data_IF_216391677654
#
_entry.id   IF_216391677654
#
_cell.length_a   1.000
_cell.length_b   1.000
_cell.length_c   1.000
_cell.angle_alpha   90.00
_cell.angle_beta   90.00
_cell.angle_gamma   90.00
#
_symmetry.space_group_name_H-M   'P 1'
#
loop_
_entity.id
_entity.type
_entity.pdbx_description
1 polymer ?
#
# COMPACT_ATOMS: atom_id res chain seq x y z
N UNK A 1 -33.19 20.72 -7.98
CA UNK A 1 -32.90 19.32 -7.55
C UNK A 1 -33.10 18.67 -6.50
N UNK A 2 -33.95 18.60 -5.97
CA UNK A 2 -34.01 17.51 -4.90
C UNK A 2 -32.95 16.96 -4.42
N UNK A 3 -31.66 16.97 -4.02
CA UNK A 3 -30.75 16.49 -2.90
C UNK A 3 -31.30 16.17 -1.71
N UNK A 4 -32.21 14.92 -1.28
CA UNK A 4 -31.92 14.79 -0.12
C UNK A 4 -32.78 13.15 0.36
N UNK A 5 -32.20 12.15 0.18
CA UNK A 5 -32.74 10.59 0.74
C UNK A 5 -33.29 9.74 -0.22
N UNK A 6 -33.10 8.98 -0.93
CA UNK A 6 -33.32 7.92 -1.38
C UNK A 6 -32.31 6.49 -0.49
N UNK A 7 -31.19 7.38 -0.60
CA UNK A 7 -29.97 6.33 0.10
C UNK A 7 -30.08 6.31 2.01
N UNK A 8 -30.36 5.46 2.77
CA UNK A 8 -29.85 4.94 3.99
C UNK A 8 -28.86 5.24 4.17
N UNK A 9 -28.04 5.61 5.82
CA UNK A 9 -27.11 6.01 6.21
C UNK A 9 -25.96 5.15 6.32
N UNK A 10 -26.71 3.22 6.27
CA UNK A 10 -25.99 2.14 6.34
C UNK A 10 -25.39 1.82 4.38
N UNK A 11 -26.24 2.24 3.49
CA UNK A 11 -26.01 2.07 2.31
C UNK A 11 -24.83 2.75 1.83
N UNK A 12 -24.44 4.26 2.98
CA UNK A 12 -23.57 5.12 2.38
C UNK A 12 -22.55 4.89 2.25
N UNK A 13 -22.72 4.65 4.25
CA UNK A 13 -21.40 3.84 5.06
C UNK A 13 -20.71 2.73 4.30
N UNK A 14 -21.75 1.84 4.06
CA UNK A 14 -21.18 0.55 3.07
C UNK A 14 -20.32 0.65 1.62
N UNK A 15 -21.06 1.51 1.28
CA UNK A 15 -20.56 2.16 -0.18
C UNK A 15 -18.92 2.99 -0.04
N UNK A 16 -19.17 3.32 0.78
CA UNK A 16 -17.70 4.23 1.20
C UNK A 16 -16.74 3.01 2.26
N UNK A 17 -16.94 2.34 2.57
CA UNK A 17 -15.70 1.18 3.13
C UNK A 17 -15.39 0.34 1.89
N UNK A 18 -16.43 0.14 0.96
CA UNK A 18 -16.00 -0.90 -0.55
C UNK A 18 -15.16 0.31 -0.96
N UNK A 19 -15.79 1.11 -1.25
CA UNK A 19 -14.69 2.11 -2.08
C UNK A 19 -13.09 2.24 -1.71
N UNK A 20 -12.94 2.42 -0.19
CA UNK A 20 -11.76 2.50 0.52
C UNK A 20 -11.13 0.95 0.47
N UNK A 21 -11.88 0.22 0.38
CA UNK A 21 -10.63 -1.47 0.41
C UNK A 21 -9.52 -1.15 -0.69
N UNK A 22 -10.10 -1.19 -1.61
CA UNK A 22 -8.76 -1.70 -2.83
C UNK A 22 -7.23 -0.54 -2.24
N UNK A 23 -7.69 0.46 -1.89
CA UNK A 23 -6.49 1.27 -1.65
C UNK A 23 -6.15 0.80 -0.25
N UNK A 24 -6.80 0.24 0.46
CA UNK A 24 -5.70 -0.26 1.98
C UNK A 24 -5.61 -1.91 1.40
N UNK A 25 -6.27 -2.84 0.61
CA UNK A 25 -5.67 -3.76 0.17
C UNK A 25 -4.00 -3.47 -0.32
N UNK A 26 -4.04 -2.70 -1.35
CA UNK A 26 -2.66 -2.02 -2.14
C UNK A 26 -1.90 -1.89 -1.51
N UNK A 27 -2.13 -1.30 -0.40
CA UNK A 27 -0.88 -0.52 0.78
C UNK A 27 -0.64 -2.00 1.84
N UNK A 28 -1.44 -2.94 1.84
CA UNK A 28 -0.86 -4.23 2.88
C UNK A 28 0.20 -4.86 1.88
N UNK A 29 -0.20 -5.04 0.68
CA UNK A 29 0.41 -5.65 -0.07
C UNK A 29 1.74 -5.21 -0.76
N UNK A 30 2.00 -3.40 -0.32
CA UNK A 30 2.89 -3.00 -1.07
C UNK A 30 3.83 -2.92 0.39
N UNK A 31 3.67 -3.03 1.54
CA UNK A 31 3.71 -2.78 2.65
C UNK A 31 4.38 -4.38 3.01
N UNK A 32 4.06 -5.65 2.35
CA UNK A 32 4.30 -6.50 2.45
C UNK A 32 5.62 -7.00 1.58
N UNK A 33 5.43 -6.25 0.10
CA UNK A 33 6.35 -6.19 -0.54
C UNK A 33 8.12 -5.86 0.11
N UNK A 34 7.32 -4.55 0.55
CA UNK A 34 8.74 -4.15 1.05
C UNK A 34 9.54 -4.86 2.00
N UNK A 35 8.82 -5.15 3.18
CA UNK A 35 9.25 -5.67 4.24
C UNK A 35 10.28 -7.03 3.72
N UNK A 36 9.60 -7.84 2.88
CA UNK A 36 9.92 -9.00 2.32
C UNK A 36 11.30 -8.44 1.31
N UNK A 37 11.40 -7.56 0.55
CA UNK A 37 12.83 -7.37 -0.48
C UNK A 37 13.84 -6.96 0.73
N UNK A 38 13.06 -5.92 1.56
CA UNK A 38 14.28 -5.33 2.46
C UNK A 38 15.45 -6.74 3.27
N UNK A 39 14.53 -7.81 3.55
CA UNK A 39 15.11 -9.00 4.13
C UNK A 39 15.59 -10.32 3.05
N UNK A 40 16.00 -9.85 2.08
CA UNK A 40 16.71 -10.49 0.89
C UNK A 40 17.98 -10.89 1.20
N UNK A 41 18.63 -9.91 1.86
CA UNK A 41 19.99 -9.78 2.29
C UNK A 41 20.56 -10.61 3.28
N UNK A 42 19.25 -10.88 4.18
CA UNK A 42 19.71 -11.49 5.67
C UNK A 42 19.17 -13.20 5.06
N UNK A 43 18.85 -13.66 4.15
CA UNK A 43 18.90 -15.02 4.28
C UNK A 43 19.83 -16.03 4.23
N UNK A 44 20.68 -15.63 4.27
CA UNK A 44 21.79 -16.54 3.83
C UNK A 44 22.81 -16.56 5.48
N UNK A 45 21.66 -15.75 6.47
CA UNK A 45 22.18 -16.02 7.95
C UNK A 45 20.90 -17.04 8.47
N UNK A 46 19.78 -16.95 7.70
CA UNK A 46 18.40 -17.26 8.96
C UNK A 46 17.98 -18.69 9.14
N UNK A 47 19.05 -19.47 8.36
CA UNK A 47 19.17 -21.34 8.43
C UNK A 47 19.87 -21.46 9.65
N UNK A 48 21.37 -20.56 9.53
CA UNK A 48 22.47 -21.09 10.32
C UNK A 48 22.03 -20.32 11.74
N UNK A 49 21.78 -19.00 12.01
CA UNK A 49 21.35 -19.00 13.14
C UNK A 49 19.63 -18.26 13.10
N UNK A 50 18.94 -19.39 13.69
CA UNK A 50 17.38 -18.74 13.21
C UNK A 50 17.02 -17.76 14.74
N UNK A 51 17.66 -17.91 15.69
CA UNK A 51 17.53 -17.07 16.54
C UNK A 51 17.64 -15.62 16.77
N UNK A 52 19.42 -15.92 15.31
CA UNK A 52 19.66 -13.86 14.87
C UNK A 52 20.37 -13.47 16.35
N UNK A 53 20.78 -13.74 16.74
CA UNK A 53 21.76 -13.42 18.18
C UNK A 53 23.10 -13.28 17.47
N UNK A 54 23.43 -14.59 17.23
CA UNK A 54 25.13 -14.33 16.85
C UNK A 54 25.27 -13.35 15.45
N UNK A 55 24.29 -13.85 14.56
CA UNK A 55 24.22 -13.12 13.17
C UNK A 55 24.12 -11.29 13.47
N UNK A 56 23.40 -10.59 14.88
CA UNK A 56 23.17 -9.64 14.31
C UNK A 56 24.37 -8.95 15.47
N UNK A 57 24.66 -9.51 15.91
CA UNK A 57 26.49 -9.19 16.99
C UNK A 57 27.29 -8.92 15.67
N UNK A 58 27.77 -9.95 15.11
CA UNK A 58 28.57 -9.81 13.91
C UNK A 58 28.16 -8.83 13.04
N UNK A 59 26.73 -8.74 12.15
CA UNK A 59 26.53 -7.56 11.75
C UNK A 59 26.49 -5.97 12.02
N UNK A 60 26.35 -5.89 13.32
CA UNK A 60 26.98 -4.55 14.48
C UNK A 60 28.27 -4.35 14.33
N UNK A 61 29.20 -5.19 14.47
CA UNK A 61 30.39 -5.02 14.38
C UNK A 61 31.33 -5.34 13.07
N UNK A 62 30.30 -5.56 12.33
CA UNK A 62 31.51 -5.59 10.65
C UNK A 62 29.78 -5.42 9.60
N UNK A 63 29.36 -4.50 9.29
CA UNK A 63 28.37 -3.91 8.86
C UNK A 63 28.60 -4.21 7.01
N UNK A 64 29.76 -4.75 6.81
CA UNK A 64 30.20 -4.42 5.39
C UNK A 64 29.71 -6.47 5.22
N UNK A 65 29.28 -6.80 5.92
CA UNK A 65 29.28 -8.63 5.94
C UNK A 65 28.01 -8.72 5.10
N UNK A 66 27.15 -7.60 5.19
CA UNK A 66 25.77 -7.81 4.58
C UNK A 66 25.74 -6.94 3.03
N UNK A 67 25.54 -8.39 2.32
CA UNK A 67 25.67 -8.10 0.93
C UNK A 67 23.85 -7.59 0.47
N UNK A 68 24.61 -6.08 -0.24
CA UNK A 68 23.55 -5.66 -0.83
C UNK A 68 23.32 -5.75 -2.14
N UNK A 69 23.91 -6.48 -2.82
CA UNK A 69 23.91 -6.41 -4.27
C UNK A 69 22.81 -7.02 -4.85
N UNK A 70 22.03 -7.56 -4.19
CA UNK A 70 20.99 -8.52 -4.80
C UNK A 70 19.57 -7.12 -4.39
N UNK A 71 19.48 -6.51 -3.41
CA UNK A 71 19.07 -5.68 -2.97
C UNK A 71 18.82 -4.35 -3.90
N UNK A 72 20.34 -3.95 -4.10
CA UNK A 72 20.72 -2.85 -5.19
C UNK A 72 19.89 -2.67 -6.66
N UNK A 73 20.02 -4.60 -6.89
CA UNK A 73 19.42 -4.37 -8.60
C UNK A 73 18.31 -4.87 -8.27
N UNK A 74 17.49 -5.20 -7.84
CA UNK A 74 16.11 -5.30 -7.06
C UNK A 74 15.43 -3.80 -6.82
N UNK A 75 16.23 -3.40 -6.60
CA UNK A 75 15.44 -1.39 -6.20
C UNK A 75 14.69 -1.02 -6.75
N UNK A 76 15.00 -0.38 -8.21
CA UNK A 76 14.19 0.34 -9.17
C UNK A 76 13.07 -0.59 -9.83
N UNK A 77 12.98 -1.78 -9.47
CA UNK A 77 11.89 -2.85 -10.14
C UNK A 77 10.80 -2.71 -8.24
N UNK A 78 11.02 -2.52 -7.90
CA UNK A 78 10.54 -1.99 -6.35
C UNK A 78 9.94 -1.35 -6.21
N UNK A 79 10.40 0.09 -6.65
CA UNK A 79 10.23 0.97 -6.93
C UNK A 79 8.70 1.19 -8.16
N UNK A 80 9.15 0.76 -9.04
CA UNK A 80 8.17 0.80 -10.04
C UNK A 80 6.56 0.15 -9.74
N UNK A 81 7.11 -0.92 -8.86
CA UNK A 81 5.75 -2.30 -8.38
C UNK A 81 5.32 -1.45 -7.51
N UNK A 82 5.70 -0.50 -6.44
CA UNK A 82 5.03 0.35 -5.46
C UNK A 82 4.22 1.34 -6.07
N UNK A 83 4.73 2.01 -7.31
CA UNK A 83 3.83 3.39 -7.47
C UNK A 83 2.59 2.03 -8.78
N UNK A 84 2.51 1.47 -9.37
CA UNK A 84 2.16 0.72 -10.10
C UNK A 84 0.70 -0.17 -8.85
N UNK A 85 0.77 -0.64 -7.82
CA UNK A 85 0.29 -0.85 -6.68
C UNK A 85 -0.70 0.16 -6.18
N UNK A 86 0.28 1.10 -6.04
CA UNK A 86 -0.64 2.27 -5.52
C UNK A 86 -1.85 3.03 -6.43
N UNK A 87 -1.05 3.25 -7.70
CA UNK A 87 -2.51 3.37 -8.84
C UNK A 87 -3.59 2.77 -8.97
N UNK A 88 -2.88 1.32 -9.03
CA UNK A 88 -3.74 0.25 -8.62
C UNK A 88 -5.16 0.33 -8.27
N UNK A 89 -4.30 -0.02 -6.87
CA UNK A 89 -5.55 0.82 -5.82
C UNK A 89 -6.63 1.83 -5.79
N UNK A 90 -5.75 3.01 -6.26
CA UNK A 90 -6.65 4.35 -6.60
C UNK A 90 -7.56 4.29 -7.77
N UNK A 91 -7.21 3.37 -8.97
CA UNK A 91 -8.27 3.05 -10.19
C UNK A 91 -8.99 2.34 -9.97
N UNK A 92 -8.84 0.77 -9.02
CA UNK A 92 -9.86 0.05 -8.56
C UNK A 92 -11.19 0.56 -7.66
N UNK A 93 -10.63 1.15 -6.96
CA UNK A 93 -11.54 2.42 -5.50
C UNK A 93 -12.20 3.06 -6.62
N UNK A 94 -11.58 3.71 -7.82
CA UNK A 94 -12.62 5.20 -8.45
C UNK A 94 -13.50 4.17 -9.65
N UNK A 95 -13.01 2.77 -9.99
CA UNK A 95 -14.16 2.17 -10.60
C UNK A 95 -15.07 1.43 -9.94
N UNK A 96 -14.66 1.56 -8.60
CA UNK A 96 -16.29 0.83 -7.72
C UNK A 96 -17.59 1.80 -7.68
N UNK A 97 -16.49 3.09 -7.43
CA UNK A 97 -17.44 4.77 -7.17
C UNK A 97 -18.37 4.54 -8.56
N UNK A 98 -17.74 4.15 -9.81
CA UNK A 98 -18.13 4.68 -10.66
C UNK A 98 -19.63 3.31 -11.38
N UNK A 99 -19.01 2.05 -11.13
CA UNK A 99 -20.02 0.90 -11.43
C UNK A 99 -21.01 0.81 -10.18
N UNK A 100 -21.26 1.83 -8.87
CA UNK A 100 -22.41 1.75 -8.65
C UNK A 100 -23.63 2.57 -9.07
N UNK A 101 -24.79 2.33 -8.40
CA UNK A 101 -25.94 2.08 -9.10
C UNK A 101 -26.61 3.27 -7.77
N UNK A 102 -25.84 4.30 -7.46
CA UNK A 102 -25.83 5.43 -6.19
C UNK A 102 -26.73 6.40 -6.51
N UNK A 103 -27.88 6.26 -6.30
CA UNK A 103 -29.08 7.90 -6.60
C UNK A 103 -28.68 9.47 -5.77
N UNK A 104 -27.35 9.45 -4.99
CA UNK A 104 -27.60 10.38 -4.29
C UNK A 104 -25.88 10.53 -4.59
N UNK A 105 -25.55 11.81 -5.32
CA UNK A 105 -24.88 12.42 -5.97
C UNK A 105 -23.27 12.90 -4.97
N UNK A 106 -23.80 13.11 -3.56
CA UNK A 106 -23.35 13.96 -2.63
C UNK A 106 -22.70 12.41 -2.32
N UNK A 107 -23.40 11.65 -1.69
CA UNK A 107 -22.56 10.26 -0.97
C UNK A 107 -21.26 9.57 -1.89
N UNK A 108 -21.36 9.94 -3.60
CA UNK A 108 -20.20 9.59 -4.48
C UNK A 108 -19.01 10.55 -3.99
N UNK A 109 -19.32 11.95 -4.12
CA UNK A 109 -18.63 12.81 -3.90
C UNK A 109 -17.65 12.75 -2.75
N UNK A 110 -18.11 12.14 -1.65
CA UNK A 110 -17.72 12.07 -0.42
C UNK A 110 -16.70 10.44 -0.60
N UNK A 111 -17.43 9.53 -1.16
CA UNK A 111 -16.78 8.32 -1.40
C UNK A 111 -14.75 8.71 -2.72
N UNK A 112 -15.30 9.66 -3.15
CA UNK A 112 -14.11 9.93 -3.80
C UNK A 112 -13.22 10.54 -2.97
N UNK A 113 -13.70 11.76 -2.59
CA UNK A 113 -13.02 12.34 -1.39
C UNK A 113 -12.34 11.52 -0.89
N UNK A 114 -13.02 10.75 0.23
CA UNK A 114 -12.18 9.93 0.88
C UNK A 114 -11.04 9.00 0.41
N UNK A 115 -11.23 8.44 -0.93
CA UNK A 115 -10.42 7.42 -1.47
C UNK A 115 -9.14 8.45 -2.02
N UNK A 116 -9.62 9.83 -2.39
CA UNK A 116 -8.50 10.38 -3.17
C UNK A 116 -7.41 10.89 -1.55
N UNK A 117 -8.34 11.37 -0.61
CA UNK A 117 -7.39 11.87 0.44
C UNK A 117 -7.10 10.39 1.57
N UNK A 118 -7.37 9.55 1.34
CA UNK A 118 -6.61 8.09 1.87
C UNK A 118 -5.46 7.42 1.35
N UNK A 119 -5.77 7.52 -0.26
CA UNK A 119 -5.00 7.27 -1.39
C UNK A 119 -3.51 8.33 -0.95
N UNK A 120 -3.68 9.69 -0.82
CA UNK A 120 -3.05 10.88 -1.24
C UNK A 120 -1.41 10.81 0.18
N UNK A 121 -2.47 10.66 1.51
CA UNK A 121 -1.42 10.03 2.22
C UNK A 121 -0.63 9.06 2.50
N UNK A 122 -1.02 7.67 1.44
CA UNK A 122 0.07 6.81 1.20
C UNK A 122 1.13 7.86 0.25
N UNK A 123 0.37 8.03 -1.07
CA UNK A 123 1.29 7.91 -2.05
C UNK A 123 2.97 9.03 -2.18
N UNK A 124 2.20 9.98 -1.22
CA UNK A 124 2.97 10.93 -0.81
C UNK A 124 4.20 10.20 -0.10
N UNK A 125 3.61 9.11 0.80
CA UNK A 125 5.07 8.87 1.78
C UNK A 125 6.00 7.95 0.19
N UNK A 126 5.27 7.10 -0.56
CA UNK A 126 6.07 6.34 -1.43
C UNK A 126 6.98 7.29 -2.19
N UNK A 127 6.17 8.24 -2.64
CA UNK A 127 7.05 9.36 -3.34
C UNK A 127 8.02 9.74 -2.23
N UNK A 128 8.19 10.19 -1.75
CA UNK A 128 9.30 10.75 -0.91
C UNK A 128 10.05 10.19 -0.51
N UNK A 129 9.48 9.09 0.12
CA UNK A 129 10.49 7.23 0.17
C UNK A 129 11.73 7.17 -0.63
N UNK A 130 11.40 7.34 -2.15
CA UNK A 130 12.02 6.51 -3.70
C UNK A 130 12.11 7.53 -4.29
N UNK A 131 11.68 9.14 -4.27
CA UNK A 131 12.23 10.19 -5.12
C UNK A 131 12.66 10.90 -4.07
#
# INVERSE_FOLDING_TARGET
>A
KRAVSGESWKSAFTQLVLAVLPVTASMHLLKALLKTTSRIPYWDFVFSDPAGVTTAGMLMDNPGLLDKSSLLFLSPYIGIIAVLLSLGGLILSLLIIKKRHAVNTLSKAISVGAVILYFSMFFVTIVAWRF
#
